data_IF_906352043924
#
_entry.id   IF_906352043924
#
_cell.length_a   1.000
_cell.length_b   1.000
_cell.length_c   1.000
_cell.angle_alpha   90.00
_cell.angle_beta   90.00
_cell.angle_gamma   90.00
#
_symmetry.space_group_name_H-M   'P 1'
#
loop_
_entity.id
_entity.type
_entity.pdbx_description
1 polymer ?
#
# COMPACT_ATOMS: atom_id res chain seq x y z
N UNK A 1 -18.66 23.72 10.50
CA UNK A 1 -18.45 24.55 9.22
C UNK A 1 -18.31 23.52 8.26
N UNK A 2 -18.78 24.03 6.79
CA UNK A 2 -18.99 23.31 5.35
C UNK A 2 -17.38 22.88 5.09
N UNK A 3 -16.65 22.24 4.57
CA UNK A 3 -15.62 22.03 3.89
C UNK A 3 -15.47 22.67 2.44
N UNK A 4 -14.45 22.74 2.10
CA UNK A 4 -14.99 23.08 0.51
C UNK A 4 -14.73 21.69 -0.19
N UNK A 5 -15.04 22.21 -1.38
CA UNK A 5 -14.90 20.48 -1.96
C UNK A 5 -13.72 19.76 -3.02
N UNK A 6 -13.04 20.70 -2.38
CA UNK A 6 -11.49 19.95 -2.47
C UNK A 6 -11.24 19.95 -1.30
N UNK A 7 -11.54 19.75 0.02
CA UNK A 7 -11.09 19.78 1.35
C UNK A 7 -10.57 17.90 1.12
N UNK A 8 -11.10 17.02 0.81
CA UNK A 8 -10.36 15.68 0.41
C UNK A 8 -8.95 15.37 -0.45
N UNK A 9 -8.68 16.71 -1.24
CA UNK A 9 -7.42 16.56 -2.35
C UNK A 9 -6.10 16.64 -1.46
N UNK A 10 -5.06 16.10 -2.41
CA UNK A 10 -3.81 16.22 -1.40
C UNK A 10 -3.40 17.14 -1.12
N UNK A 11 -3.91 18.23 -1.92
CA UNK A 11 -3.70 19.64 -1.32
C UNK A 11 -4.05 20.46 0.43
N UNK A 12 -4.78 19.60 0.57
CA UNK A 12 -5.82 19.79 1.60
C UNK A 12 -5.15 18.98 2.71
N UNK A 13 -4.92 17.75 2.47
CA UNK A 13 -4.49 16.67 3.60
C UNK A 13 -3.33 16.60 3.81
N UNK A 14 -2.84 16.73 5.13
CA UNK A 14 -1.80 16.82 5.50
C UNK A 14 -1.83 15.82 6.28
N UNK A 15 -0.98 14.50 5.83
CA UNK A 15 -1.24 13.06 6.22
C UNK A 15 -0.19 12.43 6.94
N UNK A 16 -0.13 12.11 7.84
CA UNK A 16 1.11 11.25 8.60
C UNK A 16 0.50 9.69 8.57
N UNK A 17 1.75 8.68 8.89
CA UNK A 17 1.79 7.19 8.99
C UNK A 17 2.35 7.05 9.95
N UNK A 18 1.10 6.64 10.60
CA UNK A 18 1.46 6.07 12.13
C UNK A 18 1.77 3.75 12.08
N UNK A 19 2.70 3.57 12.86
CA UNK A 19 2.74 2.16 12.60
C UNK A 19 2.51 1.61 13.82
N UNK A 20 2.01 0.13 13.84
CA UNK A 20 1.90 -1.09 15.11
C UNK A 20 3.34 -1.20 15.30
N UNK A 21 3.83 -0.77 15.92
CA UNK A 21 5.27 -1.09 16.53
C UNK A 21 5.53 -2.76 17.37
N UNK A 22 4.91 -3.82 17.52
CA UNK A 22 5.14 -4.83 17.94
C UNK A 22 5.72 -5.98 16.97
N UNK A 23 5.11 -5.50 15.84
CA UNK A 23 5.60 -6.72 14.62
C UNK A 23 6.86 -5.73 13.88
N UNK A 24 6.31 -4.38 13.81
CA UNK A 24 7.67 -3.57 13.28
C UNK A 24 9.16 -3.85 13.83
N UNK A 25 9.17 -3.79 14.76
CA UNK A 25 10.50 -4.01 15.83
C UNK A 25 11.35 -5.06 15.33
N UNK A 26 10.22 -6.10 15.65
CA UNK A 26 11.27 -7.22 14.65
C UNK A 26 11.37 -7.36 13.41
N UNK A 27 10.76 -6.75 11.90
CA UNK A 27 11.43 -6.17 11.04
C UNK A 27 10.34 -7.45 10.01
N UNK A 28 10.00 -8.12 10.94
CA UNK A 28 8.78 -9.26 9.88
C UNK A 28 7.63 -8.63 9.22
N UNK A 29 7.20 -7.79 9.78
CA UNK A 29 5.74 -7.33 9.37
C UNK A 29 5.37 -5.60 9.91
N UNK A 30 5.15 -4.80 9.54
CA UNK A 30 4.59 -3.49 9.43
C UNK A 30 3.40 -3.18 9.22
N UNK A 31 2.45 -2.43 9.80
CA UNK A 31 1.50 -1.75 9.36
C UNK A 31 1.27 -0.22 9.59
N UNK A 32 1.42 0.46 8.49
CA UNK A 32 1.22 1.73 8.59
C UNK A 32 -0.52 2.36 8.40
N UNK A 33 -0.94 3.34 9.53
CA UNK A 33 -2.41 3.84 8.95
C UNK A 33 -1.94 5.61 8.49
N UNK A 34 -2.83 5.71 7.28
CA UNK A 34 -3.03 7.36 6.78
C UNK A 34 -3.40 7.95 7.84
N UNK A 35 -3.77 8.84 8.36
CA UNK A 35 -4.50 9.79 9.06
C UNK A 35 -4.50 11.29 8.49
N UNK A 36 -5.40 12.13 8.31
CA UNK A 36 -5.56 13.34 7.97
C UNK A 36 -5.22 14.65 9.59
N UNK A 37 -4.48 15.64 9.77
CA UNK A 37 -4.31 16.69 10.26
C UNK A 37 -5.61 16.65 10.34
N UNK A 38 -6.49 17.04 10.01
CA UNK A 38 -7.82 17.76 10.02
C UNK A 38 -8.75 16.73 10.05
N UNK A 39 -8.57 15.51 10.14
CA UNK A 39 -9.64 14.36 10.54
C UNK A 39 -8.72 13.59 11.21
N UNK A 40 -8.58 13.44 12.56
CA UNK A 40 -6.95 13.07 13.49
C UNK A 40 -8.03 11.76 14.03
N UNK A 41 -9.35 11.50 13.61
CA UNK A 41 -9.81 10.40 14.47
C UNK A 41 -10.02 9.53 13.63
N UNK A 42 -10.02 10.03 12.15
CA UNK A 42 -10.34 8.95 11.19
C UNK A 42 -9.25 8.02 10.34
N UNK A 43 -9.11 6.94 10.24
CA UNK A 43 -8.32 6.31 9.50
C UNK A 43 -8.76 6.73 7.89
N UNK A 44 -7.48 6.94 6.88
CA UNK A 44 -8.22 7.32 5.89
C UNK A 44 -7.78 6.15 4.47
N UNK A 45 -6.65 5.46 5.13
CA UNK A 45 -5.91 4.03 4.60
C UNK A 45 -5.21 3.46 5.11
N UNK A 46 -4.31 2.48 4.76
CA UNK A 46 -3.59 1.52 5.41
C UNK A 46 -2.57 1.08 4.60
N UNK A 47 -1.57 1.04 4.98
CA UNK A 47 -0.25 0.14 3.72
C UNK A 47 0.19 -0.81 4.84
N UNK A 48 1.01 -1.87 4.85
CA UNK A 48 1.06 -2.81 5.50
C UNK A 48 2.84 -3.76 4.40
N UNK A 49 3.03 -4.36 5.37
CA UNK A 49 4.50 -5.00 4.65
C UNK A 49 4.68 -6.07 5.24
N UNK A 50 5.06 -7.55 4.62
CA UNK A 50 4.96 -8.68 5.01
C UNK A 50 5.25 -9.57 4.09
N UNK A 51 5.89 -10.99 4.57
CA UNK A 51 6.60 -11.80 4.19
C UNK A 51 7.91 -11.66 3.81
N UNK A 52 9.12 -10.66 4.83
CA UNK A 52 10.27 -10.52 4.96
C UNK A 52 10.94 -11.43 4.76
N UNK A 53 11.88 -11.78 3.30
CA UNK A 53 12.86 -12.49 3.41
C UNK A 53 14.19 -11.52 2.93
N UNK A 54 14.91 -11.67 4.88
CA UNK A 54 15.92 -11.30 4.94
C UNK A 54 17.26 -11.89 4.10
N UNK A 55 17.56 -12.84 3.26
CA UNK A 55 18.55 -13.67 2.74
C UNK A 55 18.81 -12.78 0.93
N UNK A 56 16.85 -12.97 0.96
CA UNK A 56 16.62 -11.85 -0.71
C UNK A 56 16.23 -10.58 -0.87
N UNK A 57 16.46 -10.26 0.40
CA UNK A 57 15.81 -8.78 0.83
C UNK A 57 14.24 -8.36 0.01
N UNK A 58 13.90 -9.69 0.38
CA UNK A 58 12.48 -9.29 -0.65
C UNK A 58 11.63 -9.05 0.50
N UNK A 59 9.63 -8.54 0.47
CA UNK A 59 9.08 -8.64 0.89
C UNK A 59 7.77 -8.22 0.15
N UNK A 60 6.26 -7.97 0.77
CA UNK A 60 4.97 -8.03 -0.57
C UNK A 60 4.31 -6.36 0.30
N UNK A 61 3.90 -5.90 -0.10
CA UNK A 61 3.64 -4.89 0.37
C UNK A 61 1.77 -5.20 -0.45
N UNK A 62 0.13 -4.79 1.00
CA UNK A 62 -0.52 -4.59 1.00
C UNK A 62 -1.61 -3.46 1.37
N UNK A 63 -2.54 -2.99 0.72
CA UNK A 63 -2.73 -1.44 1.02
C UNK A 63 -3.83 -1.30 0.53
N UNK A 64 -4.57 -0.55 1.65
CA UNK A 64 -6.04 -0.50 1.19
C UNK A 64 -6.71 1.10 1.53
N UNK A 65 -7.45 1.80 0.88
CA UNK A 65 -7.92 3.09 1.36
C UNK A 65 -9.62 3.28 1.19
N UNK A 66 -9.64 3.62 2.82
CA UNK A 66 -11.09 3.63 2.69
C UNK A 66 -12.00 4.57 1.29
N UNK A 67 -13.34 3.92 1.45
CA UNK A 67 -13.95 4.51 0.04
C UNK A 67 -14.64 5.63 0.19
N UNK A 68 -14.62 6.36 1.20
CA UNK A 68 -14.67 7.92 1.21
C UNK A 68 -13.87 8.49 0.74
N UNK A 69 -12.51 8.23 0.32
CA UNK A 69 -11.85 8.76 0.49
C UNK A 69 -10.58 8.39 -0.63
N UNK A 70 -11.58 7.77 -1.61
CA UNK A 70 -10.44 6.71 -3.02
C UNK A 70 -10.65 8.16 -3.69
N UNK A 71 -9.61 7.94 -4.69
CA UNK A 71 -10.03 8.99 -5.76
C UNK A 71 -9.13 10.26 -5.55
N UNK A 72 -8.57 10.31 -4.46
CA UNK A 72 -7.53 11.53 -3.96
C UNK A 72 -5.98 11.39 -4.03
N UNK A 73 -5.80 10.30 -4.73
CA UNK A 73 -4.38 9.91 -5.02
C UNK A 73 -3.56 9.79 -3.69
N UNK A 74 -4.43 9.40 -2.72
CA UNK A 74 -3.66 9.10 -1.06
C UNK A 74 -3.17 7.33 -1.36
N UNK A 75 -4.29 6.73 -2.28
CA UNK A 75 -3.36 5.74 -2.28
C UNK A 75 -1.81 5.67 -2.96
N UNK A 76 -1.56 6.49 -3.82
CA UNK A 76 0.05 6.38 -4.22
C UNK A 76 0.71 7.40 -3.22
N UNK A 77 0.21 8.37 -2.58
CA UNK A 77 1.19 9.35 -1.90
C UNK A 77 1.39 7.71 -0.79
N UNK A 78 0.43 6.46 -0.09
CA UNK A 78 0.65 6.03 0.82
C UNK A 78 1.83 5.29 0.55
N UNK A 79 1.95 4.36 -0.78
CA UNK A 79 2.32 3.24 -1.21
C UNK A 79 3.68 4.00 -1.39
N UNK A 80 3.96 5.13 -1.63
CA UNK A 80 5.34 5.69 -2.25
C UNK A 80 6.03 6.13 -0.88
N UNK A 81 5.25 6.44 0.27
CA UNK A 81 6.20 6.86 1.64
C UNK A 81 6.18 5.11 2.08
N UNK A 82 6.01 4.31 1.76
CA UNK A 82 6.29 2.90 2.09
C UNK A 82 7.74 1.97 1.16
N UNK A 83 7.51 2.82 0.07
CA UNK A 83 8.55 2.41 -1.25
C UNK A 83 9.71 2.70 -0.21
N UNK A 84 9.77 3.96 -0.38
CA UNK A 84 10.73 5.00 0.70
C UNK A 84 11.60 4.23 2.10
N UNK A 85 10.29 3.90 2.87
CA UNK A 85 10.73 3.30 4.24
C UNK A 85 11.65 1.65 3.80
N UNK A 86 10.91 1.10 2.84
CA UNK A 86 11.31 -0.19 2.17
C UNK A 86 12.94 -0.43 2.05
N UNK A 87 12.73 0.86 0.38
CA UNK A 87 14.11 1.01 0.15
C UNK A 87 15.48 1.37 0.97
N UNK A 88 14.90 2.66 1.78
CA UNK A 88 15.81 3.68 2.07
C UNK A 88 16.19 2.80 3.62
N UNK A 89 15.60 2.84 4.35
CA UNK A 89 15.30 2.59 5.97
C UNK A 89 15.67 0.90 6.37
N UNK A 90 15.04 0.02 5.33
CA UNK A 90 15.03 -1.44 5.65
C UNK A 90 15.86 -2.18 3.68
N UNK A 91 16.32 -1.58 3.55
CA UNK A 91 17.07 -2.18 2.60
C UNK A 91 16.73 -3.18 1.33
N UNK A 92 15.07 -3.32 1.55
CA UNK A 92 14.73 -3.96 0.70
C UNK A 92 14.75 -3.95 -0.71
N UNK A 93 15.33 -5.10 -1.10
CA UNK A 93 15.66 -5.01 -2.90
C UNK A 93 14.42 -5.10 -3.85
N UNK A 94 13.47 -6.32 -3.61
CA UNK A 94 12.61 -6.61 -4.16
C UNK A 94 10.97 -6.67 -3.37
N UNK A 95 10.23 -5.63 -4.11
CA UNK A 95 9.02 -5.34 -3.47
C UNK A 95 7.82 -5.68 -3.93
N UNK A 96 6.98 -6.72 -3.86
CA UNK A 96 6.30 -7.35 -4.56
C UNK A 96 4.66 -6.93 -3.86
N UNK A 97 3.73 -6.81 -4.83
CA UNK A 97 2.48 -6.24 -4.95
C UNK A 97 1.69 -7.38 -5.54
N UNK A 98 0.27 -8.48 -5.11
CA UNK A 98 -0.40 -9.05 -5.38
C UNK A 98 -1.77 -8.09 -5.72
N UNK A 99 -1.99 -8.23 -7.15
CA UNK A 99 -3.52 -7.30 -7.09
C UNK A 99 -4.70 -7.78 -8.22
N UNK A 100 -5.97 -8.05 -7.49
CA UNK A 100 -6.76 -8.54 -8.59
C UNK A 100 -6.76 -8.06 -9.58
N UNK A 101 -7.28 -9.20 -11.11
CA UNK A 101 -7.21 -8.95 -12.13
C UNK A 101 -7.91 -7.48 -12.48
N UNK A 102 -9.44 -7.52 -11.79
CA UNK A 102 -10.14 -6.29 -11.17
C UNK A 102 -10.28 -5.14 -11.11
N UNK A 103 -9.05 -5.43 -10.05
CA UNK A 103 -8.93 -3.99 -9.73
C UNK A 103 -7.99 -2.88 -10.70
N UNK A 104 -8.72 -2.37 -11.47
CA UNK A 104 -7.86 -1.71 -12.39
C UNK A 104 -7.24 0.07 -11.49
N UNK A 105 -8.02 0.32 -10.41
CA UNK A 105 -7.09 1.58 -10.07
C UNK A 105 -5.67 1.17 -9.29
N UNK A 106 -5.95 0.14 -8.62
CA UNK A 106 -4.52 -1.03 -8.05
C UNK A 106 -3.20 -0.74 -9.02
N UNK A 107 -3.69 -1.40 -10.35
CA UNK A 107 -3.26 -1.74 -11.18
C UNK A 107 -2.49 -0.59 -11.78
N UNK A 108 -3.45 0.47 -12.31
CA UNK A 108 -2.53 1.41 -12.39
C UNK A 108 -1.71 2.64 -11.47
N UNK A 109 -1.97 2.43 -10.02
CA UNK A 109 -1.41 3.25 -9.04
C UNK A 109 -0.03 2.36 -8.82
N UNK A 110 0.31 0.95 -8.64
CA UNK A 110 1.75 0.26 -8.78
C UNK A 110 2.41 0.69 -10.34
N UNK A 111 1.76 0.78 -11.48
CA UNK A 111 2.19 1.02 -12.79
C UNK A 111 3.26 2.24 -12.69
N UNK A 112 2.42 3.19 -11.98
CA UNK A 112 2.91 4.98 -11.95
C UNK A 112 3.66 4.88 -10.91
N UNK A 113 4.14 4.29 -9.92
CA UNK A 113 4.58 4.15 -9.18
C UNK A 113 6.45 3.01 -9.84
N UNK A 114 6.24 2.74 -10.87
CA UNK A 114 7.46 2.10 -11.29
C UNK A 114 7.40 0.42 -10.78
N UNK A 115 5.92 -0.18 -10.83
CA UNK A 115 6.07 -1.32 -10.32
C UNK A 115 6.18 -2.37 -12.10
N UNK A 116 6.85 -3.20 -12.23
CA UNK A 116 6.09 -3.99 -13.50
C UNK A 116 5.62 -5.41 -13.21
N UNK A 117 4.92 -5.67 -14.71
CA UNK A 117 4.17 -7.34 -14.40
C UNK A 117 5.07 -8.18 -14.18
N UNK A 118 4.94 -9.23 -13.59
CA UNK A 118 5.83 -10.59 -13.71
C UNK A 118 4.74 -11.67 -13.88
N UNK A 119 3.19 -11.24 -14.56
CA UNK A 119 2.18 -12.36 -15.01
C UNK A 119 0.87 -12.34 -13.30
N UNK A 120 0.78 -13.86 -13.79
CA UNK A 120 -0.45 -14.23 -13.02
C UNK A 120 0.48 -14.97 -12.15
N UNK A 121 -0.10 -14.96 -10.58
CA UNK A 121 -0.18 -16.16 -9.73
C UNK A 121 -2.05 -16.56 -9.42
N UNK A 122 -1.90 -18.21 -9.96
CA UNK A 122 -3.07 -18.33 -10.44
C UNK A 122 -3.63 -19.29 -9.04
N UNK A 123 -4.81 -19.47 -8.93
CA UNK A 123 -5.37 -19.72 -7.51
C UNK A 123 -4.36 -19.74 -5.87
N UNK A 124 -4.49 -18.08 -6.31
CA UNK A 124 -3.51 -17.41 -5.37
C UNK A 124 -4.23 -17.18 -4.04
N UNK A 125 -5.14 -16.76 -3.65
CA UNK A 125 -6.31 -16.69 -2.57
C UNK A 125 -7.77 -17.23 -2.84
N UNK A 126 -8.11 -17.56 -1.68
CA UNK A 126 -9.57 -17.89 -1.54
C UNK A 126 -10.09 -16.73 -1.01
N UNK A 127 -11.12 -16.11 -1.73
CA UNK A 127 -11.97 -15.21 -1.30
C UNK A 127 -13.59 -15.81 -1.77
N UNK A 128 -14.58 -15.88 -1.20
CA UNK A 128 -15.91 -15.69 -1.10
C UNK A 128 -16.18 -17.31 -1.07
N UNK A 129 -15.10 -18.15 -0.83
CA UNK A 129 -15.25 -19.46 -0.98
C UNK A 129 -14.45 -20.17 -2.95
N UNK A 130 -14.65 -19.68 -3.15
CA UNK A 130 -13.57 -19.12 -4.57
C UNK A 130 -11.80 -19.18 -4.76
N UNK A 131 -11.37 -19.99 -5.26
CA UNK A 131 -9.75 -19.67 -5.65
C UNK A 131 -9.88 -18.09 -6.60
N UNK A 132 -8.80 -16.96 -6.31
CA UNK A 132 -8.75 -15.98 -7.45
C UNK A 132 -7.22 -16.20 -7.73
N UNK A 133 -7.47 -15.50 -8.71
CA UNK A 133 -5.70 -15.42 -9.63
C UNK A 133 -5.80 -13.81 -9.12
N UNK A 134 -4.24 -13.71 -9.04
CA UNK A 134 -4.10 -12.11 -8.84
C UNK A 134 -2.85 -11.96 -9.63
N UNK A 135 -2.65 -10.92 -10.35
CA UNK A 135 -1.41 -10.31 -10.84
C UNK A 135 -0.29 -10.08 -10.34
N UNK A 136 0.75 -10.06 -10.35
CA UNK A 136 2.23 -10.33 -9.54
C UNK A 136 2.71 -8.56 -10.11
N UNK A 137 3.29 -7.83 -9.52
CA UNK A 137 3.83 -6.77 -9.65
C UNK A 137 5.28 -6.66 -8.68
N UNK A 138 6.25 -5.77 -9.42
CA UNK A 138 7.32 -6.23 -8.37
C UNK A 138 8.29 -4.58 -8.72
N UNK A 139 8.71 -4.31 -7.48
CA UNK A 139 9.28 -2.58 -7.83
C UNK A 139 10.64 -3.47 -6.91
N UNK A 140 11.73 -3.04 -8.20
CA UNK A 140 12.84 -3.86 -7.99
C UNK A 140 14.17 -2.49 -7.81
N UNK A 141 14.53 -1.95 -6.49
CA UNK A 141 15.48 -0.77 -6.12
C UNK A 141 16.62 -0.99 -6.75
#
# INVERSE_FOLDING_TARGET
ASKPDNFYTTEYITATLKAEYAALLKGEFGRFFLFSDDLPDEILGSVSFFGVTSINRSCRIGYKIDKNYRKLGLGSLMVKHMLEILTHEKEMHRIEAYIHPENISSINLVKSLGFISEGTAYSYVKLNGSWQDHLRFVYIS
#
